data_IF_370031413691
#
_entry.id   IF_370031413691
#
_cell.length_a   1.000
_cell.length_b   1.000
_cell.length_c   1.000
_cell.angle_alpha   90.00
_cell.angle_beta   90.00
_cell.angle_gamma   90.00
#
_symmetry.space_group_name_H-M   'P 1'
#
loop_
_entity.id
_entity.type
_entity.pdbx_description
1 polymer ?
#
# COMPACT_ATOMS: atom_id res chain seq x y z
N UNK A 1 -3.59 -2.50 19.88
CA UNK A 1 -4.51 -1.82 19.57
C UNK A 1 -5.89 -1.79 20.29
N UNK A 2 -6.29 -2.67 21.39
CA UNK A 2 -7.44 -3.14 22.19
C UNK A 2 -7.69 -1.74 23.52
N UNK A 3 -6.81 -1.92 23.82
CA UNK A 3 -6.59 -0.88 24.88
C UNK A 3 -6.88 0.48 24.68
N UNK A 4 -6.52 1.28 23.37
CA UNK A 4 -7.10 2.24 23.18
C UNK A 4 -8.48 2.35 23.02
N UNK A 5 -9.22 1.24 22.58
CA UNK A 5 -10.43 1.17 22.31
C UNK A 5 -11.34 1.30 24.38
N UNK A 6 -10.94 0.37 24.93
CA UNK A 6 -11.22 0.48 25.92
C UNK A 6 -11.11 1.99 27.27
N UNK A 7 -9.95 2.46 26.64
CA UNK A 7 -9.72 4.12 27.39
C UNK A 7 -10.90 4.87 27.18
N UNK A 8 -10.96 5.13 25.30
CA UNK A 8 -11.88 5.84 24.90
C UNK A 8 -13.15 5.49 25.62
N UNK A 9 -13.50 4.26 25.56
CA UNK A 9 -14.77 3.63 25.99
C UNK A 9 -15.39 4.18 27.40
N UNK A 10 -14.34 3.70 28.19
CA UNK A 10 -14.88 4.26 29.89
C UNK A 10 -14.86 5.89 29.78
N UNK A 11 -14.65 6.42 28.89
CA UNK A 11 -15.04 8.51 29.04
C UNK A 11 -16.22 8.40 28.14
N UNK A 12 -16.78 7.33 27.09
CA UNK A 12 -17.97 7.71 26.61
C UNK A 12 -19.24 7.19 27.35
N UNK A 13 -18.61 6.06 28.18
CA UNK A 13 -19.87 5.20 29.37
C UNK A 13 -19.91 6.42 30.54
N UNK A 14 -19.08 7.34 30.73
CA UNK A 14 -19.20 7.82 32.31
C UNK A 14 -19.15 9.68 32.08
N UNK A 15 -20.68 9.61 31.37
CA UNK A 15 -21.00 11.23 31.19
C UNK A 15 -20.97 11.83 31.98
N UNK A 16 -20.64 13.32 32.29
CA UNK A 16 -20.62 14.13 33.08
C UNK A 16 -21.54 15.52 32.78
N UNK A 17 -21.64 16.28 33.52
CA UNK A 17 -22.26 17.74 33.26
C UNK A 17 -23.74 17.52 33.22
N UNK A 18 -24.25 16.51 33.63
CA UNK A 18 -26.11 16.21 33.98
C UNK A 18 -26.31 15.93 33.09
N UNK A 19 -25.62 15.25 32.03
CA UNK A 19 -25.99 13.92 31.02
C UNK A 19 -25.87 12.55 31.36
N UNK A 20 -26.78 11.94 31.34
CA UNK A 20 -27.52 10.57 31.87
C UNK A 20 -27.57 9.38 30.21
N UNK A 21 -28.01 10.04 29.16
CA UNK A 21 -27.22 9.17 27.89
C UNK A 21 -26.17 9.08 27.56
N UNK A 22 -26.02 8.04 27.63
CA UNK A 22 -24.24 7.98 26.66
C UNK A 22 -24.41 8.67 25.36
N UNK A 23 -25.40 7.95 24.64
CA UNK A 23 -25.40 8.59 23.44
C UNK A 23 -25.92 10.06 22.86
N UNK A 24 -26.39 10.61 23.92
CA UNK A 24 -25.95 12.36 23.90
C UNK A 24 -24.98 12.82 24.23
N UNK A 25 -24.06 12.55 25.05
CA UNK A 25 -22.75 12.64 25.56
C UNK A 25 -22.27 12.60 24.53
N UNK A 26 -21.94 11.06 23.42
CA UNK A 26 -20.87 11.04 22.96
C UNK A 26 -21.28 11.63 21.54
N UNK A 27 -21.83 12.76 21.55
CA UNK A 27 -22.35 13.42 20.33
C UNK A 27 -21.63 15.07 20.68
N UNK A 28 -21.46 15.51 22.06
CA UNK A 28 -21.50 16.56 22.53
C UNK A 28 -19.34 16.16 22.60
N UNK A 29 -19.15 17.78 21.78
CA UNK A 29 -17.83 18.06 21.49
C UNK A 29 -16.95 18.24 23.09
N UNK A 30 -17.68 18.53 24.33
CA UNK A 30 -16.98 18.00 25.74
C UNK A 30 -16.73 16.42 26.09
N UNK A 31 -17.33 15.92 25.39
CA UNK A 31 -17.00 14.18 25.22
C UNK A 31 -15.64 14.09 24.37
N UNK A 32 -15.20 14.28 23.46
CA UNK A 32 -14.24 14.73 22.47
C UNK A 32 -12.87 14.95 23.25
N UNK A 33 -13.11 16.35 23.38
CA UNK A 33 -12.06 16.89 24.62
C UNK A 33 -11.66 16.15 25.61
N UNK A 34 -12.29 15.18 26.55
CA UNK A 34 -12.09 14.60 27.21
C UNK A 34 -11.54 13.30 26.91
N UNK A 35 -12.05 12.87 25.95
CA UNK A 35 -11.20 11.56 24.98
C UNK A 35 -9.67 12.08 25.08
N UNK A 36 -9.87 14.05 24.19
CA UNK A 36 -8.48 14.03 23.56
C UNK A 36 -7.14 14.14 24.68
N UNK A 37 -7.57 14.04 26.40
CA UNK A 37 -6.94 14.63 27.27
C UNK A 37 -6.31 13.22 27.61
N UNK A 38 -7.13 12.01 27.31
CA UNK A 38 -6.22 10.98 27.51
C UNK A 38 -4.75 10.26 27.12
N UNK A 39 -3.77 10.45 28.31
CA UNK A 39 -2.63 9.72 27.55
C UNK A 39 -2.76 8.29 27.55
N UNK A 40 -2.48 8.01 26.45
CA UNK A 40 -2.72 6.47 26.22
C UNK A 40 -1.14 5.95 25.99
N UNK A 41 -0.49 5.58 26.76
CA UNK A 41 0.72 5.07 26.43
C UNK A 41 0.86 3.72 24.70
N UNK A 42 1.32 4.53 23.74
CA UNK A 42 1.23 3.93 22.42
C UNK A 42 2.63 3.05 22.65
N UNK A 43 2.43 1.85 22.61
CA UNK A 43 3.80 0.95 22.35
C UNK A 43 5.03 1.05 21.42
N UNK A 44 5.91 0.93 22.20
CA UNK A 44 6.73 0.95 21.20
C UNK A 44 7.48 0.20 20.08
N UNK A 45 6.52 -0.73 20.39
CA UNK A 45 6.56 -1.71 18.91
C UNK A 45 5.55 -1.18 17.71
N UNK A 46 4.51 -0.18 18.02
CA UNK A 46 3.60 0.09 17.06
C UNK A 46 4.04 1.42 16.77
N UNK A 47 4.78 2.25 17.64
CA UNK A 47 6.07 3.39 16.83
C UNK A 47 6.56 3.04 15.94
N UNK A 48 7.02 1.83 15.89
CA UNK A 48 7.91 1.60 14.81
C UNK A 48 7.26 0.75 13.55
N UNK A 49 5.54 0.98 13.49
CA UNK A 49 4.97 0.46 12.22
C UNK A 49 4.44 1.69 12.00
N UNK A 50 4.40 2.92 12.29
CA UNK A 50 4.31 4.18 12.15
C UNK A 50 5.27 4.43 11.44
N UNK A 51 4.91 4.12 10.01
CA UNK A 51 5.69 5.06 8.86
C UNK A 51 5.38 6.52 8.84
N UNK A 52 6.28 7.21 9.13
CA UNK A 52 6.13 8.53 9.37
C UNK A 52 5.26 9.26 8.14
N UNK A 53 4.37 10.16 8.31
CA UNK A 53 3.82 10.63 6.65
C UNK A 53 4.67 11.45 5.51
N UNK A 54 6.13 11.45 6.16
CA UNK A 54 7.00 12.32 5.37
C UNK A 54 7.76 10.81 4.68
N UNK A 55 7.74 10.01 4.97
CA UNK A 55 8.52 8.86 4.10
C UNK A 55 7.04 8.31 3.10
N UNK A 56 6.19 8.15 3.29
CA UNK A 56 4.87 8.42 2.08
C UNK A 56 4.75 8.98 1.00
N UNK A 57 5.48 10.46 1.32
CA UNK A 57 5.78 11.54 0.35
C UNK A 57 6.85 10.99 -0.05
N UNK A 58 8.18 10.68 0.78
CA UNK A 58 9.59 10.25 -0.04
C UNK A 58 9.20 9.16 -1.10
N UNK A 59 8.52 7.92 -0.53
CA UNK A 59 8.43 6.75 -0.83
C UNK A 59 7.63 6.95 -2.60
N UNK A 60 6.40 8.21 -2.51
CA UNK A 60 5.92 8.03 -3.56
C UNK A 60 6.76 9.61 -4.75
N UNK A 61 7.47 10.15 -4.09
CA UNK A 61 8.58 11.10 -4.86
C UNK A 61 9.64 10.33 -5.34
N UNK A 62 10.29 9.42 -4.84
CA UNK A 62 11.25 8.42 -4.88
C UNK A 62 10.75 7.31 -6.40
N UNK A 63 9.51 7.02 -6.11
CA UNK A 63 9.01 6.34 -7.00
C UNK A 63 8.59 7.17 -8.67
N UNK A 64 8.22 8.28 -8.32
CA UNK A 64 8.28 9.42 -9.47
C UNK A 64 9.52 9.56 -9.85
N UNK A 65 10.73 9.95 -9.15
CA UNK A 65 11.55 10.42 -9.55
C UNK A 65 12.45 9.04 -10.36
N UNK A 66 12.51 8.17 -10.03
CA UNK A 66 12.89 6.16 -10.07
C UNK A 66 12.15 6.65 -12.05
N UNK A 67 10.87 6.85 -12.02
CA UNK A 67 9.96 6.33 -13.30
C UNK A 67 10.17 7.46 -13.96
N UNK A 68 10.97 8.87 -13.79
CA UNK A 68 11.19 10.02 -14.84
C UNK A 68 13.01 9.45 -15.57
N UNK A 69 13.77 8.75 -14.31
CA UNK A 69 14.92 8.68 -14.69
C UNK A 69 15.52 7.47 -15.95
N UNK A 70 14.73 6.79 -15.90
CA UNK A 70 14.73 5.41 -16.71
C UNK A 70 14.12 5.46 -17.91
N UNK A 71 14.97 6.30 -19.18
CA UNK A 71 14.86 6.11 -20.77
C UNK A 71 14.33 4.68 -21.10
N UNK A 72 13.54 5.04 -22.48
CA UNK A 72 12.60 3.94 -22.89
C UNK A 72 13.57 2.80 -23.26
N UNK A 73 14.88 2.59 -23.69
CA UNK A 73 15.65 1.45 -23.96
C UNK A 73 16.06 1.15 -22.20
N UNK A 74 16.35 1.60 -21.29
CA UNK A 74 17.18 1.15 -19.91
C UNK A 74 15.35 -0.18 -19.68
N UNK A 75 14.42 1.10 -19.41
CA UNK A 75 13.78 0.50 -19.48
C UNK A 75 13.18 -1.24 -20.11
N UNK A 76 13.59 -1.21 -21.10
CA UNK A 76 13.02 -2.54 -22.07
C UNK A 76 14.20 -3.53 -21.91
N UNK A 77 14.99 -3.22 -21.37
CA UNK A 77 16.40 -4.11 -20.90
C UNK A 77 16.35 -4.59 -19.95
N UNK A 78 15.48 -4.03 -19.00
CA UNK A 78 15.49 -4.24 -17.26
C UNK A 78 14.32 -5.37 -17.60
N UNK A 79 13.46 -5.41 -18.51
CA UNK A 79 12.44 -6.05 -18.54
C UNK A 79 12.83 -7.43 -19.06
N UNK A 80 13.71 -7.20 -20.24
CA UNK A 80 14.06 -8.61 -20.56
C UNK A 80 15.22 -9.66 -19.65
N UNK A 81 15.93 -8.52 -18.65
CA UNK A 81 17.22 -9.16 -18.00
C UNK A 81 16.12 -10.10 -16.81
N UNK A 82 14.95 -9.32 -16.28
CA UNK A 82 14.02 -10.68 -15.51
C UNK A 82 13.89 -11.70 -15.87
N UNK A 83 13.49 -11.64 -17.29
CA UNK A 83 13.32 -12.71 -18.41
C UNK A 83 11.70 -13.48 -17.97
N UNK A 84 11.55 -14.36 -18.76
CA UNK A 84 10.12 -15.16 -19.05
C UNK A 84 9.90 -15.74 -17.69
N UNK A 85 10.54 -16.46 -17.02
CA UNK A 85 10.49 -17.24 -15.71
C UNK A 85 9.99 -16.36 -14.82
N UNK A 86 10.46 -14.78 -14.51
CA UNK A 86 9.67 -14.23 -13.88
C UNK A 86 8.44 -13.47 -14.01
N UNK A 87 8.11 -13.64 -15.00
CA UNK A 87 6.96 -13.02 -15.44
C UNK A 87 5.83 -14.17 -15.52
N UNK A 88 5.84 -15.20 -15.41
CA UNK A 88 4.91 -15.88 -15.63
C UNK A 88 5.12 -16.19 -13.66
N UNK A 89 5.99 -16.06 -13.02
CA UNK A 89 5.46 -16.89 -11.76
C UNK A 89 5.02 -15.37 -11.12
N UNK A 90 5.18 -13.80 -11.67
CA UNK A 90 4.60 -12.75 -11.50
C UNK A 90 2.78 -12.52 -11.95
N UNK A 91 2.56 -12.98 -13.01
CA UNK A 91 1.69 -13.71 -13.76
C UNK A 91 0.73 -14.69 -13.39
N UNK A 92 1.37 -15.77 -12.50
CA UNK A 92 0.32 -16.95 -11.98
C UNK A 92 0.34 -16.33 -10.42
N UNK A 93 1.34 -15.77 -9.71
CA UNK A 93 1.05 -14.83 -8.03
C UNK A 93 -0.35 -14.07 -8.51
N UNK A 94 -0.56 -12.96 -9.35
CA UNK A 94 -1.28 -11.91 -9.41
C UNK A 94 -2.73 -12.60 -9.59
N UNK A 95 -2.44 -13.24 -11.00
CA UNK A 95 -3.96 -14.23 -10.99
C UNK A 95 -4.82 -14.37 -10.01
N UNK A 96 -4.09 -15.61 -9.25
CA UNK A 96 -4.44 -16.14 -8.09
C UNK A 96 -5.10 -14.96 -7.03
N UNK A 97 -5.17 -13.67 -6.68
CA UNK A 97 -5.12 -12.92 -6.32
C UNK A 97 -5.82 -11.64 -6.69
N UNK A 98 -6.51 -12.01 -8.45
CA UNK A 98 -7.14 -11.06 -8.80
C UNK A 98 -6.68 -9.64 -9.28
N UNK A 99 -5.24 -9.42 -9.07
CA UNK A 99 -4.90 -7.86 -8.46
C UNK A 99 -4.90 -7.32 -10.34
N UNK A 100 -5.04 -7.94 -11.70
CA UNK A 100 -4.50 -7.87 -12.55
C UNK A 100 -5.95 -7.43 -13.78
N UNK A 101 -5.77 -6.36 -14.42
CA UNK A 101 -7.27 -6.63 -15.54
C UNK A 101 -6.56 -7.40 -16.50
N UNK A 102 -7.70 -7.63 -17.22
CA UNK A 102 -7.47 -7.98 -19.22
C UNK A 102 -6.39 -7.93 -19.81
N UNK A 103 -6.30 -6.24 -20.02
CA UNK A 103 -5.05 -5.47 -20.43
C UNK A 103 -4.05 -5.83 -20.15
N UNK A 104 -3.37 -5.58 -18.65
CA UNK A 104 -2.57 -6.29 -17.71
C UNK A 104 -1.71 -7.71 -18.18
N UNK A 105 -2.65 -8.28 -18.06
CA UNK A 105 -2.71 -10.13 -18.08
C UNK A 105 -1.81 -10.03 -19.77
N UNK A 106 -2.54 -9.73 -20.64
CA UNK A 106 -1.86 -9.29 -21.93
C UNK A 106 -0.78 -8.53 -22.23
N UNK A 107 -0.18 -7.90 -21.75
CA UNK A 107 0.79 -7.08 -21.35
C UNK A 107 1.67 -7.90 -21.00
N UNK A 108 1.31 -8.71 -19.84
CA UNK A 108 2.36 -9.53 -19.28
C UNK A 108 2.99 -10.61 -19.72
N UNK A 109 1.68 -11.86 -20.49
CA UNK A 109 1.93 -12.88 -21.58
C UNK A 109 2.83 -12.37 -22.41
N UNK A 110 2.66 -11.20 -22.96
CA UNK A 110 3.65 -10.49 -23.77
C UNK A 110 5.63 -10.89 -23.20
N UNK A 111 5.13 -10.35 -22.12
CA UNK A 111 7.32 -10.43 -21.41
C UNK A 111 7.30 -11.97 -21.26
N UNK A 112 6.33 -12.50 -20.84
CA UNK A 112 6.61 -14.48 -20.76
C UNK A 112 7.16 -15.18 -22.24
N UNK A 113 6.96 -14.18 -23.08
CA UNK A 113 7.56 -14.48 -24.63
C UNK A 113 8.96 -14.41 -24.80
N UNK A 114 9.50 -14.06 -23.67
CA UNK A 114 10.89 -13.57 -23.78
C UNK A 114 12.10 -15.03 -24.19
N UNK A 115 13.18 -14.97 -24.72
CA UNK A 115 13.48 -13.98 -25.89
C UNK A 115 12.77 -13.88 -27.10
N UNK A 116 11.42 -14.73 -27.19
CA UNK A 116 10.98 -14.83 -28.67
C UNK A 116 10.43 -13.50 -29.10
N UNK A 117 9.82 -13.08 -28.43
CA UNK A 117 8.49 -11.83 -28.60
C UNK A 117 9.30 -10.71 -27.50
N UNK A 118 9.52 -10.06 -27.80
CA UNK A 118 10.16 -8.08 -27.02
C UNK A 118 8.79 -8.19 -26.50
N UNK A 119 8.54 -6.94 -25.70
CA UNK A 119 7.71 -6.05 -25.23
C UNK A 119 7.71 -4.51 -25.84
N UNK A 120 7.21 -3.62 -26.37
CA UNK A 120 7.38 -2.70 -26.87
C UNK A 120 8.12 -1.47 -25.37
N UNK A 121 8.55 -0.31 -25.53
CA UNK A 121 8.94 0.53 -25.00
C UNK A 121 7.38 1.20 -24.62
N UNK A 122 6.66 1.29 -24.64
CA UNK A 122 5.22 1.63 -23.84
C UNK A 122 4.97 0.35 -23.12
N UNK A 123 5.05 -0.93 -23.49
CA UNK A 123 4.55 -2.16 -22.60
C UNK A 123 5.60 -2.52 -21.39
N UNK A 124 6.44 -1.86 -21.81
CA UNK A 124 7.91 -2.24 -20.96
C UNK A 124 7.43 -1.43 -19.65
N UNK A 125 7.26 -0.42 -19.96
CA UNK A 125 7.29 0.74 -18.37
C UNK A 125 5.72 0.12 -17.86
N UNK A 126 4.91 -0.31 -19.12
CA UNK A 126 3.35 -0.81 -18.08
C UNK A 126 3.92 -1.83 -17.13
N UNK A 127 4.51 -2.90 -18.28
CA UNK A 127 5.13 -3.98 -17.11
C UNK A 127 6.18 -3.44 -15.79
N UNK A 128 6.64 -2.71 -15.69
CA UNK A 128 7.54 -2.25 -14.56
C UNK A 128 6.33 -1.64 -13.33
N UNK A 129 5.15 -0.25 -14.04
CA UNK A 129 4.75 -0.21 -13.07
C UNK A 129 3.98 -1.61 -12.10
N UNK A 130 3.46 -2.72 -13.17
CA UNK A 130 2.69 -3.69 -12.45
C UNK A 130 3.54 -4.42 -11.39
N UNK A 131 4.73 -4.91 -11.69
CA UNK A 131 5.85 -4.94 -10.94
C UNK A 131 5.58 -4.48 -9.66
N UNK A 132 5.94 -3.31 -9.67
CA UNK A 132 6.44 -2.24 -8.59
C UNK A 132 4.54 -2.52 -7.70
N UNK A 133 3.39 -3.03 -8.14
CA UNK A 133 2.51 -3.05 -7.50
C UNK A 133 2.06 -4.09 -7.18
N UNK A 134 2.84 -5.16 -7.97
CA UNK A 134 2.50 -6.67 -7.37
C UNK A 134 3.52 -7.13 -6.31
N UNK A 135 4.59 -6.05 -6.37
CA UNK A 135 5.27 -6.33 -5.37
C UNK A 135 4.83 -5.69 -3.88
N UNK A 136 4.57 -4.16 -3.85
CA UNK A 136 3.82 -3.87 -2.98
C UNK A 136 2.53 -4.77 -1.85
N UNK A 137 1.95 -5.44 -2.86
CA UNK A 137 1.24 -6.41 -2.65
C UNK A 137 1.62 -7.71 -1.94
N UNK A 138 2.78 -7.57 -1.92
CA UNK A 138 3.73 -9.17 -1.27
C UNK A 138 4.28 -10.19 -2.02
N UNK A 139 4.40 -9.93 -3.24
CA UNK A 139 5.00 -10.69 -3.98
C UNK A 139 6.63 -10.43 -4.55
N UNK A 140 7.10 -11.43 -3.80
CA UNK A 140 8.68 -12.00 -3.12
C UNK A 140 9.71 -12.61 -4.74
N UNK A 141 9.43 -12.26 -5.47
CA UNK A 141 9.99 -12.53 -6.72
C UNK A 141 11.60 -13.34 -7.03
N UNK A 142 11.24 -14.01 -5.87
CA UNK A 142 12.24 -15.79 -5.81
C UNK A 142 12.59 -16.96 -6.36
#
# INVERSE_FOLDING_TARGET
MRWIAAEVFEVIVSPEGGFQNVTEWAKKEICWQQVQKLRIPLDQELAKQLVAREDDRLVKKEAEAQQEALGGIETQMVVVNLGSLYWKQLLAWAKARTLLSPDEESIIAVACGIPRKLPTEKQSARLLKIKDRVELEGYLGR
#
